data_IF_146151243574
#
_entry.id   IF_146151243574
#
_cell.length_a   1.000
_cell.length_b   1.000
_cell.length_c   1.000
_cell.angle_alpha   90.00
_cell.angle_beta   90.00
_cell.angle_gamma   90.00
#
_symmetry.space_group_name_H-M   'P 1'
#
loop_
_entity.id
_entity.type
_entity.pdbx_description
1 polymer ?
#
# COMPACT_ATOMS: atom_id res chain seq x y z
N UNK A 1 62.48 -42.95 -16.12
CA UNK A 1 62.47 -43.29 -17.88
C UNK A 1 61.23 -43.13 -18.82
N UNK A 2 61.52 -42.45 -19.50
CA UNK A 2 60.79 -42.36 -21.05
C UNK A 2 58.95 -41.93 -20.72
N UNK A 3 58.66 -41.00 -21.26
CA UNK A 3 57.28 -40.39 -22.35
C UNK A 3 56.85 -41.70 -22.77
N UNK A 4 56.04 -40.98 -23.07
CA UNK A 4 54.73 -40.96 -24.13
C UNK A 4 53.61 -40.56 -23.92
N UNK A 5 53.20 -39.20 -24.78
CA UNK A 5 51.99 -39.06 -24.98
C UNK A 5 51.00 -39.21 -26.45
N UNK A 6 49.83 -39.57 -26.21
CA UNK A 6 49.43 -39.21 -27.83
C UNK A 6 48.31 -37.97 -27.97
N UNK A 7 47.90 -37.13 -28.74
CA UNK A 7 46.75 -36.11 -28.24
C UNK A 7 45.85 -36.61 -29.30
N UNK A 8 44.29 -36.51 -28.95
CA UNK A 8 43.43 -35.74 -29.62
C UNK A 8 42.24 -35.76 -29.24
N UNK A 9 41.45 -34.32 -28.68
CA UNK A 9 40.58 -33.35 -28.96
C UNK A 9 39.29 -33.97 -29.11
N UNK A 10 38.47 -33.47 -28.11
CA UNK A 10 36.85 -33.26 -28.36
C UNK A 10 36.31 -31.91 -27.32
N UNK A 11 36.12 -30.88 -28.12
CA UNK A 11 35.88 -29.91 -27.20
C UNK A 11 34.42 -29.58 -26.79
N UNK A 12 34.30 -29.32 -24.95
CA UNK A 12 33.12 -29.04 -24.24
C UNK A 12 33.52 -27.86 -23.64
N UNK A 13 33.27 -26.56 -23.55
CA UNK A 13 33.15 -25.53 -22.79
C UNK A 13 31.78 -25.78 -21.86
N UNK A 14 31.90 -25.52 -20.76
CA UNK A 14 31.78 -23.81 -19.98
C UNK A 14 31.87 -24.08 -18.60
N UNK A 15 32.04 -22.83 -17.45
CA UNK A 15 32.01 -22.57 -16.83
C UNK A 15 31.04 -23.49 -15.58
N UNK A 16 32.07 -23.01 -13.99
CA UNK A 16 31.04 -23.54 -12.76
C UNK A 16 30.10 -22.81 -12.48
N UNK A 17 29.65 -23.14 -11.82
CA UNK A 17 28.25 -22.68 -11.01
C UNK A 17 28.95 -22.40 -9.39
N UNK A 18 28.95 -21.29 -9.14
CA UNK A 18 29.75 -20.57 -7.89
C UNK A 18 27.70 -20.66 -7.09
N UNK A 19 27.80 -21.34 -6.36
CA UNK A 19 26.31 -21.63 -5.44
C UNK A 19 26.40 -20.81 -4.68
N UNK A 20 25.65 -19.51 -5.08
CA UNK A 20 25.54 -17.93 -4.18
C UNK A 20 24.41 -18.57 -3.51
N UNK A 21 24.50 -19.29 -2.50
CA UNK A 21 23.45 -18.84 -1.10
C UNK A 21 23.36 -17.68 -0.93
N UNK A 22 22.47 -16.88 -1.11
CA UNK A 22 21.91 -15.46 -0.94
C UNK A 22 20.87 -16.16 0.39
N UNK A 23 21.07 -16.32 1.54
CA UNK A 23 20.25 -16.23 2.32
C UNK A 23 19.51 -14.69 2.80
N UNK A 24 18.83 -14.36 2.26
CA UNK A 24 17.73 -13.48 2.06
C UNK A 24 17.15 -13.22 3.55
N UNK A 25 17.90 -12.90 4.47
CA UNK A 25 17.24 -12.68 5.56
C UNK A 25 16.00 -11.30 5.33
N UNK A 26 15.24 -11.63 4.93
CA UNK A 26 13.72 -10.24 5.68
C UNK A 26 13.56 -9.94 6.49
N UNK A 27 13.81 -9.65 7.14
CA UNK A 27 13.19 -9.38 8.10
C UNK A 27 11.66 -9.37 8.16
N UNK A 28 10.77 -10.20 8.08
CA UNK A 28 9.33 -10.14 8.21
C UNK A 28 8.76 -8.88 8.90
N UNK A 29 8.82 -7.46 9.02
CA UNK A 29 8.39 -7.11 9.70
C UNK A 29 6.89 -7.22 10.64
N UNK A 30 7.00 -7.17 11.57
CA UNK A 30 5.69 -7.75 12.08
C UNK A 30 4.55 -6.52 11.91
N UNK A 31 3.95 -6.91 11.02
CA UNK A 31 2.89 -6.22 10.04
C UNK A 31 1.90 -5.03 11.46
N UNK A 32 1.81 -3.92 11.07
CA UNK A 32 1.45 -2.52 12.40
C UNK A 32 0.23 -2.87 12.83
N UNK A 33 -0.09 -3.35 14.02
CA UNK A 33 -0.85 -3.82 14.72
C UNK A 33 -2.24 -2.57 14.41
N UNK A 34 -2.93 -2.14 13.34
CA UNK A 34 -3.77 -1.50 13.38
C UNK A 34 -4.87 -2.29 12.75
N UNK A 35 -5.81 -2.79 13.16
CA UNK A 35 -7.11 -3.49 12.32
C UNK A 35 -7.95 -2.51 11.33
N UNK A 36 -7.84 -3.83 10.20
CA UNK A 36 -8.55 -2.78 8.74
C UNK A 36 -10.02 -2.46 9.24
N UNK A 37 -11.04 -2.09 9.05
CA UNK A 37 -12.36 -1.61 9.50
C UNK A 37 -13.08 -2.59 8.66
N UNK A 38 -13.38 -3.63 9.41
CA UNK A 38 -14.39 -4.87 8.87
C UNK A 38 -15.37 -4.33 8.85
N UNK A 39 -16.09 -4.40 7.64
CA UNK A 39 -17.78 -4.16 7.42
C UNK A 39 -18.04 -5.47 8.73
N UNK A 40 -18.88 -4.38 9.53
CA UNK A 40 -20.12 -5.29 10.47
C UNK A 40 -20.98 -6.40 9.25
N UNK A 41 -21.24 -7.53 10.19
CA UNK A 41 -21.92 -8.18 9.01
C UNK A 41 -23.36 -7.73 8.26
N UNK A 42 -23.85 -6.35 9.45
CA UNK A 42 -25.06 -6.27 9.34
C UNK A 42 -25.09 -4.42 9.06
N UNK A 43 -24.06 -4.13 8.74
CA UNK A 43 -23.45 -2.99 7.93
C UNK A 43 -24.46 -2.43 7.11
N UNK A 44 -25.40 -1.19 7.16
CA UNK A 44 -25.87 -0.35 5.98
C UNK A 44 -24.98 0.54 5.06
N UNK A 45 -23.77 -0.02 5.84
CA UNK A 45 -22.63 1.04 4.97
C UNK A 45 -22.26 0.84 3.07
N UNK A 46 -22.39 1.66 2.73
CA UNK A 46 -22.28 1.46 1.01
C UNK A 46 -21.27 0.59 0.81
N UNK A 47 -20.98 0.06 -0.09
CA UNK A 47 -19.89 -0.99 -0.14
C UNK A 47 -18.14 -0.06 -1.11
N UNK A 48 -18.81 0.66 -1.46
CA UNK A 48 -17.43 2.15 -2.39
C UNK A 48 -17.26 2.81 -1.10
N UNK A 49 -17.55 3.38 0.27
CA UNK A 49 -17.67 3.83 0.84
C UNK A 49 -16.68 3.02 1.97
N UNK A 50 -16.97 1.98 1.76
CA UNK A 50 -15.97 0.87 2.63
C UNK A 50 -14.50 0.31 2.14
N UNK A 51 -14.97 -0.10 0.47
CA UNK A 51 -13.29 -0.11 0.11
C UNK A 51 -12.63 1.17 -0.34
N UNK A 52 -13.51 2.55 0.25
CA UNK A 52 -12.56 3.36 -0.25
C UNK A 52 -11.48 3.68 1.71
N UNK A 53 -12.33 2.84 2.55
CA UNK A 53 -11.79 3.07 4.20
C UNK A 53 -10.53 1.95 4.03
N UNK A 54 -11.09 0.91 3.37
CA UNK A 54 -9.85 -0.58 2.95
C UNK A 54 -8.70 -0.04 1.90
N UNK A 55 -8.56 0.90 1.13
CA UNK A 55 -7.63 1.64 0.47
C UNK A 55 -6.89 2.59 1.28
N UNK A 56 -7.57 3.65 1.98
CA UNK A 56 -6.92 4.71 3.12
C UNK A 56 -5.93 3.58 3.77
N UNK A 57 -6.89 2.85 4.80
CA UNK A 57 -5.50 1.98 5.22
C UNK A 57 -4.25 1.19 5.22
N UNK A 58 -4.53 0.36 3.92
CA UNK A 58 -3.47 -0.27 2.96
C UNK A 58 -2.89 0.62 2.73
N UNK A 59 -3.08 1.25 1.94
CA UNK A 59 -1.67 2.11 1.25
C UNK A 59 -0.90 2.89 2.36
N UNK A 60 -1.99 3.41 3.76
CA UNK A 60 -1.03 3.56 4.80
C UNK A 60 -0.12 2.64 5.51
N UNK A 61 -0.64 1.49 5.63
CA UNK A 61 0.15 0.65 6.05
C UNK A 61 1.38 0.20 5.08
N UNK A 62 1.01 0.15 3.60
CA UNK A 62 2.73 0.14 2.75
C UNK A 62 3.24 1.28 3.08
N UNK A 63 3.25 2.49 3.06
CA UNK A 63 3.82 3.85 3.72
C UNK A 63 4.56 3.34 4.96
N UNK A 64 4.17 3.01 5.42
CA UNK A 64 4.96 2.44 7.20
C UNK A 64 5.92 1.33 6.62
N UNK A 65 5.59 -0.12 5.90
CA UNK A 65 6.19 -1.09 5.12
C UNK A 65 7.46 -0.48 4.97
N UNK A 66 7.37 0.34 3.50
CA UNK A 66 8.28 0.97 2.72
C UNK A 66 9.26 2.17 3.66
N UNK A 67 9.00 2.35 4.91
CA UNK A 67 9.60 3.63 5.55
C UNK A 67 9.74 3.10 7.22
N UNK A 68 10.41 2.08 7.27
CA UNK A 68 9.97 1.42 8.72
C UNK A 68 10.91 2.04 9.79
N UNK A 69 11.67 3.27 9.68
CA UNK A 69 12.20 4.07 10.83
C UNK A 69 11.43 5.12 10.87
N UNK A 70 10.53 5.27 9.92
CA UNK A 70 10.02 6.68 10.22
C UNK A 70 9.10 6.89 10.95
N UNK A 71 8.61 8.13 11.51
CA UNK A 71 7.28 8.42 12.57
C UNK A 71 6.16 8.73 11.63
N UNK A 72 5.41 7.75 11.37
CA UNK A 72 4.45 7.88 10.19
C UNK A 72 2.97 7.81 11.13
N UNK A 73 1.74 9.11 11.01
CA UNK A 73 0.74 8.99 11.29
C UNK A 73 -0.55 8.63 10.36
N UNK A 74 -1.37 7.80 10.45
CA UNK A 74 -2.47 7.78 9.60
C UNK A 74 -3.86 8.50 10.01
N UNK A 75 -4.83 8.32 9.23
CA UNK A 75 -6.23 8.85 9.06
C UNK A 75 -7.07 8.58 10.52
N UNK A 76 -6.51 7.96 11.38
CA UNK A 76 -7.05 7.89 12.78
C UNK A 76 -6.26 8.59 13.92
N UNK A 77 -5.08 9.11 13.29
CA UNK A 77 -4.52 10.18 14.30
C UNK A 77 -4.92 11.88 14.11
N UNK A 78 -5.04 12.68 15.13
CA UNK A 78 -5.08 14.15 14.48
C UNK A 78 -4.22 14.93 14.60
N UNK A 79 -4.83 16.12 14.31
CA UNK A 79 -3.10 17.11 14.02
C UNK A 79 -2.39 17.87 15.23
N UNK A 80 -3.37 17.46 16.81
CA UNK A 80 -2.87 18.14 17.98
C UNK A 80 -2.16 16.66 18.34
N UNK A 81 -2.30 15.58 18.03
CA UNK A 81 -1.41 14.05 18.50
C UNK A 81 -0.26 14.09 17.53
N UNK A 82 -0.34 14.48 16.19
CA UNK A 82 0.60 14.62 15.01
C UNK A 82 1.68 15.93 15.91
N UNK A 83 1.49 16.78 16.33
CA UNK A 83 2.07 17.89 16.44
C UNK A 83 3.03 17.61 17.99
N UNK A 84 2.31 16.70 18.61
CA UNK A 84 2.40 16.64 19.34
C UNK A 84 3.59 15.49 19.88
N UNK A 85 3.21 14.01 19.24
CA UNK A 85 3.56 13.11 19.39
C UNK A 85 4.74 13.04 17.89
N UNK A 86 4.26 13.69 16.78
CA UNK A 86 6.03 14.20 16.00
C UNK A 86 6.90 15.28 16.20
N UNK A 87 6.76 15.73 17.67
CA UNK A 87 8.11 16.60 18.25
C UNK A 87 8.37 18.17 17.09
N UNK A 88 7.12 18.19 16.42
CA UNK A 88 7.23 18.91 15.84
C UNK A 88 7.11 20.78 16.07
N UNK A 89 6.05 20.79 17.46
CA UNK A 89 5.97 22.23 17.96
C UNK A 89 5.17 22.05 19.04
N UNK A 90 4.60 23.60 19.15
CA UNK A 90 3.44 23.26 20.16
C UNK A 90 2.30 23.07 20.02
N UNK A 91 1.45 21.67 20.11
CA UNK A 91 0.01 21.27 19.84
C UNK A 91 -0.79 22.23 19.92
N UNK A 92 -0.33 22.63 21.14
CA UNK A 92 -1.23 24.02 21.72
C UNK A 92 -1.99 25.50 21.03
N UNK A 93 -1.01 25.58 20.07
CA UNK A 93 -1.18 26.80 19.19
C UNK A 93 -2.50 26.40 18.38
N UNK A 94 -2.44 24.94 17.74
CA UNK A 94 -4.01 24.59 17.11
C UNK A 94 -5.20 25.22 17.46
N UNK A 95 -5.92 26.02 16.57
CA UNK A 95 -7.11 26.41 16.60
C UNK A 95 -8.08 25.11 17.37
N UNK A 96 -9.20 25.06 18.42
CA UNK A 96 -9.45 23.39 19.23
C UNK A 96 -10.22 23.20 17.90
N UNK A 97 -11.06 23.70 16.78
CA UNK A 97 -11.17 22.63 15.97
C UNK A 97 -10.47 21.95 14.45
N UNK A 98 -9.50 22.84 14.52
CA UNK A 98 -8.10 22.44 13.70
C UNK A 98 -7.33 21.04 14.38
N UNK A 99 -6.91 20.90 15.82
CA UNK A 99 -6.77 19.94 16.50
C UNK A 99 -7.05 18.45 15.97
N UNK A 100 -8.50 18.70 15.40
CA UNK A 100 -9.04 17.39 15.41
C UNK A 100 -9.24 16.56 13.85
N UNK A 101 -8.66 17.52 13.42
CA UNK A 101 -8.53 17.16 11.48
C UNK A 101 -7.63 16.25 11.76
N UNK A 102 -7.66 15.30 10.73
CA UNK A 102 -6.80 13.99 10.13
C UNK A 102 -6.91 13.81 8.90
N UNK A 103 -5.61 14.69 8.76
CA UNK A 103 -5.23 13.95 7.35
C UNK A 103 -4.83 12.28 7.00
N UNK A 104 -4.36 11.81 5.85
CA UNK A 104 -4.81 10.48 5.58
C UNK A 104 -3.24 9.57 5.71
N UNK A 105 -2.10 10.56 5.75
CA UNK A 105 -0.63 9.90 6.03
C UNK A 105 -0.13 11.10 6.47
N UNK A 106 0.53 11.23 7.46
CA UNK A 106 1.76 12.69 7.43
C UNK A 106 2.60 11.83 8.21
N UNK A 107 4.11 11.67 7.85
CA UNK A 107 5.50 11.70 7.85
C UNK A 107 6.16 12.46 8.61
N UNK A 108 6.59 12.12 9.57
CA UNK A 108 6.91 13.48 10.55
C UNK A 108 8.50 13.43 10.88
N UNK A 109 9.12 12.55 10.05
CA UNK A 109 10.55 12.10 10.09
C UNK A 109 10.91 12.97 8.55
N UNK A 110 10.07 12.52 7.88
CA UNK A 110 10.22 12.95 6.11
C UNK A 110 9.90 14.45 5.92
N UNK A 111 8.89 14.86 6.79
CA UNK A 111 8.40 16.39 6.82
C UNK A 111 6.95 16.08 5.40
N UNK A 112 6.28 15.40 4.85
CA UNK A 112 5.42 14.97 3.79
C UNK A 112 4.19 14.24 4.65
N UNK A 113 3.53 15.05 3.49
CA UNK A 113 1.65 14.88 4.12
C UNK A 113 1.20 14.04 2.73
N UNK A 114 0.38 13.34 3.12
CA UNK A 114 -0.73 13.09 1.68
C UNK A 114 -1.86 12.53 2.31
N UNK A 115 -2.87 13.72 1.09
CA UNK A 115 -3.92 12.96 1.17
C UNK A 115 -4.30 11.92 0.24
N UNK A 116 -4.83 11.12 0.45
CA UNK A 116 -5.64 9.43 -0.20
C UNK A 116 -7.35 9.83 -0.90
N UNK A 117 -7.47 9.82 -2.49
CA UNK A 117 -8.52 9.87 -2.88
C UNK A 117 -8.45 8.99 -3.91
N UNK A 118 -9.84 8.84 -4.04
CA UNK A 118 -10.13 8.30 -5.63
C UNK A 118 -9.91 8.70 -6.87
N UNK A 119 -9.07 7.87 -8.12
CA UNK A 119 -8.64 8.45 -9.09
C UNK A 119 -9.72 8.67 -9.67
N UNK A 120 -10.19 9.96 -9.77
CA UNK A 120 -10.97 10.74 -10.78
C UNK A 120 -10.57 12.26 -10.37
N UNK A 121 -10.84 13.39 -11.17
CA UNK A 121 -10.88 14.84 -11.20
C UNK A 121 -11.31 16.01 -10.19
N UNK A 122 -12.23 15.19 -9.63
CA UNK A 122 -13.65 15.87 -8.43
C UNK A 122 -12.56 15.50 -7.13
N UNK A 123 -12.12 14.30 -7.01
CA UNK A 123 -11.76 14.15 -5.71
C UNK A 123 -10.13 14.15 -5.84
N UNK A 124 -9.68 14.62 -6.30
CA UNK A 124 -8.38 15.22 -6.81
C UNK A 124 -8.13 16.20 -6.47
N UNK A 125 -9.58 17.45 -6.84
CA UNK A 125 -9.52 18.57 -6.29
C UNK A 125 -9.24 18.78 -5.06
N UNK A 126 -10.82 17.99 -4.38
CA UNK A 126 -10.52 18.35 -2.87
C UNK A 126 -9.68 17.61 -1.98
N UNK A 127 -8.62 16.69 -2.39
CA UNK A 127 -7.86 15.83 -2.11
C UNK A 127 -6.09 17.78 -2.00
N UNK A 128 -6.58 18.17 -2.95
CA UNK A 128 -5.88 19.24 -3.60
C UNK A 128 -5.83 20.32 -2.12
N UNK A 129 -6.79 20.79 -1.90
CA UNK A 129 -7.91 21.99 -1.04
C UNK A 129 -7.25 21.30 0.12
N UNK A 130 -8.15 19.89 0.83
CA UNK A 130 -7.59 19.17 1.57
C UNK A 130 -5.79 19.05 2.27
N UNK A 131 -4.98 18.78 1.35
CA UNK A 131 -3.51 18.71 1.39
C UNK A 131 -3.22 19.91 2.08
N UNK A 132 -3.64 21.26 1.21
CA UNK A 132 -3.40 22.80 1.22
C UNK A 132 -3.23 22.92 2.88
N UNK A 133 -4.80 22.65 2.89
CA UNK A 133 -5.48 23.22 4.41
C UNK A 133 -4.67 22.62 6.05
N UNK A 134 -4.20 21.26 5.63
CA UNK A 134 -3.52 20.77 6.68
C UNK A 134 -2.11 21.18 6.88
N UNK A 135 -1.77 21.19 5.49
CA UNK A 135 0.07 22.04 5.59
C UNK A 135 -0.22 23.41 6.03
N UNK A 136 -1.54 23.94 5.23
CA UNK A 136 -1.45 25.59 5.90
C UNK A 136 -1.32 25.30 7.97
N UNK A 137 -2.36 24.81 8.37
CA UNK A 137 -2.81 24.35 9.95
C UNK A 137 -1.20 24.16 10.49
N UNK A 138 -0.46 22.75 9.93
CA UNK A 138 0.81 22.39 10.29
C UNK A 138 1.86 23.48 10.15
N UNK A 139 1.86 24.02 9.14
CA UNK A 139 3.02 24.75 9.25
C UNK A 139 2.98 26.02 10.04
N UNK A 140 1.92 26.56 10.58
CA UNK A 140 2.00 27.61 11.34
C UNK A 140 1.87 27.63 12.82
N UNK A 141 1.98 25.98 13.56
CA UNK A 141 2.73 25.85 14.48
C UNK A 141 4.03 25.05 15.16
N UNK A 142 4.63 24.32 13.85
CA UNK A 142 5.80 23.84 13.90
C UNK A 142 7.11 24.79 14.04
N UNK A 143 8.13 24.05 14.37
CA UNK A 143 9.49 24.85 14.43
C UNK A 143 9.85 25.01 13.01
N UNK A 144 10.53 26.28 12.16
CA UNK A 144 10.52 26.83 11.04
C UNK A 144 11.56 25.81 10.44
N UNK A 145 12.57 24.52 11.00
CA UNK A 145 13.30 23.84 10.27
C UNK A 145 12.32 22.05 10.15
N UNK A 146 10.97 22.30 10.96
CA UNK A 146 10.27 21.22 10.75
C UNK A 146 9.00 21.39 9.48
N UNK A 147 9.13 22.18 8.77
CA UNK A 147 7.69 22.43 7.79
C UNK A 147 7.34 21.65 7.18
N UNK A 148 6.27 20.63 7.11
CA UNK A 148 6.07 19.66 5.92
C UNK A 148 5.53 20.18 4.15
N UNK A 149 5.80 19.37 4.06
CA UNK A 149 5.41 19.77 2.42
C UNK A 149 4.61 18.38 1.94
N UNK A 150 3.67 18.58 0.93
CA UNK A 150 3.20 17.55 -0.10
C UNK A 150 4.32 16.36 -0.35
N UNK A 151 3.56 15.62 0.06
CA UNK A 151 4.74 14.09 -0.22
C UNK A 151 4.51 13.85 -1.74
N UNK A 152 5.69 13.29 -2.22
CA UNK A 152 5.85 12.94 -3.58
C UNK A 152 6.18 11.54 -3.88
N UNK A 153 6.05 10.83 -5.04
CA UNK A 153 6.54 9.57 -5.65
C UNK A 153 6.02 8.53 -4.75
N UNK A 154 5.34 8.76 -4.20
CA UNK A 154 4.60 7.37 -3.35
C UNK A 154 3.79 6.69 -4.91
N UNK A 155 4.37 5.67 -5.22
CA UNK A 155 3.47 4.55 -5.40
C UNK A 155 3.31 3.37 -5.30
N UNK A 156 2.16 2.38 -5.69
CA UNK A 156 2.30 1.26 -5.83
C UNK A 156 0.92 0.31 -5.91
N UNK A 157 0.89 -1.22 -6.02
CA UNK A 157 -0.46 -1.64 -6.21
C UNK A 157 -0.41 -2.96 -5.39
N UNK A 158 -1.39 -3.05 -5.17
CA UNK A 158 -1.89 -4.83 -4.26
C UNK A 158 -2.54 -5.34 -5.19
N UNK A 159 -2.81 -6.78 -5.21
CA UNK A 159 -3.62 -7.47 -5.98
C UNK A 159 -4.29 -8.79 -4.94
N UNK A 160 -4.98 -8.74 -5.25
CA UNK A 160 -6.39 -9.78 -4.91
C UNK A 160 -6.52 -10.81 -5.40
N UNK A 161 -6.40 -11.84 -5.42
CA UNK A 161 -6.59 -12.94 -6.57
C UNK A 161 -7.71 -13.94 -5.53
N UNK A 162 -8.19 -14.38 -6.35
CA UNK A 162 -9.89 -15.24 -5.93
C UNK A 162 -9.71 -16.84 -6.50
N UNK A 163 -9.89 -17.81 -6.19
CA UNK A 163 -9.71 -19.17 -6.24
C UNK A 163 -9.04 -19.05 -7.50
N UNK A 164 -8.04 -20.77 -7.67
CA UNK A 164 -7.41 -21.14 -8.11
C UNK A 164 -7.86 -20.67 -9.80
N UNK A 165 -6.72 -19.30 -10.42
CA UNK A 165 -7.49 -18.93 -11.81
C UNK A 165 -8.35 -17.76 -11.83
N UNK A 166 -8.86 -17.87 -10.80
CA UNK A 166 -10.51 -16.88 -10.66
C UNK A 166 -10.08 -15.62 -10.70
N UNK A 167 -10.87 -14.63 -10.39
CA UNK A 167 -10.75 -12.73 -10.28
C UNK A 167 -9.74 -12.60 -10.04
N UNK A 168 -9.04 -11.55 -10.57
CA UNK A 168 -8.07 -10.84 -10.06
C UNK A 168 -8.12 -9.20 -9.42
N UNK A 169 -8.70 -8.82 -8.63
CA UNK A 169 -8.62 -7.39 -7.93
C UNK A 169 -7.15 -6.63 -8.12
N UNK A 170 -7.54 -5.81 -8.28
CA UNK A 170 -5.85 -4.99 -8.03
C UNK A 170 -6.88 -3.35 -7.55
N UNK A 171 -5.89 -2.91 -6.54
CA UNK A 171 -5.45 -1.93 -5.90
C UNK A 171 -4.45 -0.93 -6.40
N UNK A 172 -4.52 0.11 -6.86
CA UNK A 172 -3.66 0.71 -7.57
C UNK A 172 -2.97 2.17 -6.62
N UNK A 173 -2.05 2.89 -6.71
CA UNK A 173 -1.98 4.31 -6.12
C UNK A 173 -1.18 4.64 -6.70
N UNK A 174 -1.28 5.94 -6.88
CA UNK A 174 0.24 7.08 -7.66
C UNK A 174 -0.37 8.17 -6.89
N UNK A 175 1.21 8.93 -6.98
CA UNK A 175 1.09 10.68 -6.65
C UNK A 175 1.29 11.42 -7.47
N UNK A 176 0.06 11.66 -8.26
CA UNK A 176 0.99 12.69 -9.65
C UNK A 176 0.96 14.30 -9.42
N UNK A 177 0.62 14.63 -8.00
CA UNK A 177 1.11 15.78 -7.54
C UNK A 177 1.44 15.61 -5.83
N UNK A 178 1.91 16.57 -5.69
CA UNK A 178 2.58 16.70 -4.28
C UNK A 178 1.56 17.00 -3.44
N UNK A 179 1.05 15.65 -2.26
CA UNK A 179 -0.20 15.68 -1.27
C UNK A 179 -0.97 15.11 -1.79
N UNK A 180 -1.05 14.68 -2.82
CA UNK A 180 -2.07 13.76 -3.32
C UNK A 180 -1.93 12.68 -4.05
N UNK A 181 -2.58 11.53 -3.40
CA UNK A 181 -2.41 10.28 -3.85
C UNK A 181 -3.33 9.96 -4.24
N UNK A 182 -3.75 9.30 -5.56
CA UNK A 182 -4.64 8.92 -6.14
C UNK A 182 -4.60 7.37 -6.12
N UNK A 183 -5.81 6.48 -5.77
CA UNK A 183 -5.82 5.30 -5.36
C UNK A 183 -7.17 5.02 -6.05
N UNK A 184 -6.98 3.45 -6.85
CA UNK A 184 -8.19 3.20 -7.93
C UNK A 184 -8.19 1.50 -7.75
N UNK A 185 -9.26 1.04 -7.11
CA UNK A 185 -9.69 -0.13 -7.49
C UNK A 185 -10.25 -0.45 -8.62
N UNK A 186 -9.36 -2.00 -9.34
CA UNK A 186 -9.81 -2.57 -10.57
C UNK A 186 -10.03 -3.96 -10.58
N UNK A 187 -10.74 -4.31 -11.69
CA UNK A 187 -11.06 -5.88 -11.86
C UNK A 187 -10.44 -6.44 -12.96
N UNK A 188 -10.17 -7.78 -13.00
CA UNK A 188 -9.80 -8.20 -14.16
C UNK A 188 -10.32 -9.41 -14.44
N UNK A 189 -10.75 -10.09 -15.49
CA UNK A 189 -11.49 -11.16 -15.14
C UNK A 189 -11.28 -12.85 -15.05
N UNK A 190 -11.97 -13.09 -14.82
CA UNK A 190 -11.23 -14.95 -14.35
C UNK A 190 -10.91 -15.76 -16.05
N UNK A 191 -9.81 -15.68 -15.45
CA UNK A 191 -8.85 -16.45 -16.90
C UNK A 191 -8.81 -17.83 -16.42
N UNK A 192 -9.39 -19.05 -16.34
CA UNK A 192 -9.25 -20.54 -16.05
C UNK A 192 -7.40 -20.50 -16.35
N UNK A 193 -6.69 -21.16 -15.50
CA UNK A 193 -5.42 -21.96 -15.68
C UNK A 193 -4.57 -21.34 -15.76
N UNK A 194 -4.94 -19.67 -16.20
CA UNK A 194 -3.90 -18.44 -16.22
C UNK A 194 -2.75 -18.34 -15.20
N UNK A 195 -1.37 -18.22 -15.79
CA UNK A 195 -0.48 -17.95 -14.46
C UNK A 195 -1.18 -16.01 -14.06
N UNK A 196 -0.64 -16.11 -12.53
CA UNK A 196 -0.88 -14.54 -12.17
C UNK A 196 0.01 -13.46 -13.01
N UNK A 197 0.92 -13.73 -13.46
CA UNK A 197 1.64 -12.64 -14.35
C UNK A 197 0.19 -12.53 -15.64
N UNK A 198 -0.07 -13.60 -16.35
CA UNK A 198 -1.13 -13.32 -17.58
C UNK A 198 -2.24 -12.57 -17.30
N UNK A 199 -2.71 -12.65 -15.87
CA UNK A 199 -4.07 -12.25 -15.57
C UNK A 199 -3.58 -11.08 -15.03
N UNK A 200 -2.37 -10.68 -14.37
CA UNK A 200 -2.10 -9.21 -14.16
C UNK A 200 -1.70 -8.31 -15.47
N UNK A 201 -1.21 -8.59 -16.72
CA UNK A 201 -1.10 -8.34 -17.95
C UNK A 201 -2.52 -8.30 -18.50
N UNK A 202 -3.69 -8.28 -18.24
CA UNK A 202 -4.59 -8.21 -18.45
C UNK A 202 -4.95 -6.83 -18.91
N UNK A 203 -6.05 -6.57 -19.49
CA UNK A 203 -6.89 -5.04 -19.46
C UNK A 203 -7.23 -5.13 -18.17
N UNK A 204 -7.07 -3.73 -17.49
CA UNK A 204 -8.59 -3.08 -16.18
C UNK A 204 -9.07 -3.26 -16.48
N UNK A 205 -10.76 -3.66 -15.46
CA UNK A 205 -11.96 -3.06 -16.16
C UNK A 205 -12.33 -2.18 -14.78
N UNK A 206 -12.86 -1.64 -14.87
CA UNK A 206 -13.62 -0.80 -13.73
C UNK A 206 -14.28 -1.76 -12.54
N UNK A 207 -14.58 -2.19 -11.08
CA UNK A 207 -14.61 -2.75 -10.08
C UNK A 207 -16.45 -2.98 -10.22
N UNK A 208 -17.23 -3.88 -10.94
CA UNK A 208 -18.50 -3.88 -10.81
C UNK A 208 -19.31 -3.95 -9.74
N UNK A 209 -20.29 -3.32 -9.47
CA UNK A 209 -20.62 -3.04 -7.80
C UNK A 209 -21.58 -4.88 -7.36
N UNK A 210 -21.54 -6.02 -8.50
CA UNK A 210 -22.56 -6.69 -8.55
C UNK A 210 -21.24 -7.59 -7.99
N UNK A 211 -19.68 -7.63 -8.48
CA UNK A 211 -18.77 -8.41 -7.60
C UNK A 211 -17.87 -8.01 -6.52
N UNK A 212 -18.21 -6.88 -6.32
CA UNK A 212 -18.12 -6.30 -4.79
C UNK A 212 -19.26 -6.65 -4.13
N UNK A 213 -20.72 -6.44 -4.18
CA UNK A 213 -21.64 -7.51 -2.96
C UNK A 213 -21.42 -8.78 -3.04
N UNK A 214 -20.85 -9.60 -4.13
CA UNK A 214 -20.59 -11.10 -4.41
C UNK A 214 -18.81 -11.16 -3.34
N UNK A 215 -17.80 -10.34 -3.42
CA UNK A 215 -16.75 -11.30 -2.80
C UNK A 215 -16.00 -10.06 -1.86
N UNK A 216 -16.93 -9.09 -1.80
CA UNK A 216 -16.35 -7.85 -0.97
C UNK A 216 -16.04 -7.89 0.56
N UNK A 217 -16.78 -8.95 1.26
CA UNK A 217 -16.26 -9.62 2.14
C UNK A 217 -14.78 -10.81 2.45
N UNK A 218 -15.15 -11.30 1.76
CA UNK A 218 -14.01 -12.01 1.31
C UNK A 218 -12.53 -11.32 0.86
N UNK A 219 -12.83 -10.03 0.08
CA UNK A 219 -11.19 -9.12 -0.43
C UNK A 219 -10.96 -8.45 0.88
N UNK A 220 -12.07 -8.00 2.19
CA UNK A 220 -11.69 -7.89 3.34
C UNK A 220 -11.21 -8.13 4.43
N UNK A 221 -11.32 -9.69 4.93
CA UNK A 221 -10.97 -10.61 5.26
C UNK A 221 -9.47 -11.35 5.00
N UNK A 222 -9.27 -11.28 3.70
CA UNK A 222 -7.68 -11.21 2.75
C UNK A 222 -6.75 -10.11 3.25
N UNK A 223 -7.42 -8.94 2.99
CA UNK A 223 -6.38 -7.88 3.78
C UNK A 223 -6.17 -7.57 5.01
N UNK A 224 -7.45 -8.10 5.64
CA UNK A 224 -7.31 -8.26 7.30
C UNK A 224 -6.35 -9.55 7.46
N UNK A 225 -6.30 -10.43 6.89
CA UNK A 225 -5.49 -11.77 7.15
C UNK A 225 -3.71 -11.40 6.61
N UNK A 226 -3.59 -10.51 5.86
CA UNK A 226 -2.38 -10.34 5.36
C UNK A 226 -1.50 -8.79 6.27
N UNK A 227 -2.62 -8.03 6.93
CA UNK A 227 -1.79 -6.83 7.18
C UNK A 227 -2.22 -6.80 9.02
N UNK A 228 -3.04 -7.90 9.81
CA UNK A 228 -2.74 -7.98 11.00
C UNK A 228 -2.64 -9.38 11.24
N UNK A 229 -1.84 -10.08 10.54
CA UNK A 229 -1.14 -11.13 10.91
C UNK A 229 -2.67 -13.09 11.15
N UNK A 230 -3.73 -12.61 10.74
CA UNK A 230 -4.30 -13.27 11.08
C UNK A 230 -4.52 -14.82 10.33
N UNK A 231 -5.60 -15.91 10.80
CA UNK A 231 -5.70 -16.76 9.99
C UNK A 231 -6.53 -16.31 8.83
N UNK A 232 -6.14 -17.04 7.12
CA UNK A 232 -6.72 -16.65 6.08
C UNK A 232 -8.14 -17.24 6.51
N UNK A 233 -9.18 -16.63 6.02
CA UNK A 233 -10.54 -17.84 6.39
C UNK A 233 -10.92 -18.55 5.59
N UNK A 234 -11.78 -19.71 6.39
CA UNK A 234 -11.96 -21.25 5.28
C UNK A 234 -12.75 -20.05 4.31
N UNK A 235 -12.71 -20.90 2.58
CA UNK A 235 -12.89 -21.03 1.51
C UNK A 235 -12.21 -19.63 0.46
N UNK A 236 -11.18 -18.52 1.39
CA UNK A 236 -10.46 -17.95 0.38
C UNK A 236 -9.42 -18.86 -0.03
N UNK A 237 -9.40 -19.06 -1.08
CA UNK A 237 -8.25 -19.11 -2.56
C UNK A 237 -7.70 -18.25 -2.98
N UNK A 238 -7.08 -17.49 -2.03
CA UNK A 238 -6.52 -16.16 -2.99
C UNK A 238 -5.14 -15.49 -2.19
N UNK A 239 -4.63 -15.09 -2.74
CA UNK A 239 -3.25 -14.31 -2.55
C UNK A 239 -2.93 -13.01 -2.91
N UNK A 240 -2.69 -12.36 -1.72
CA UNK A 240 -2.24 -10.82 -1.50
C UNK A 240 -0.96 -10.66 -2.32
N UNK A 241 -0.20 -10.13 -3.39
CA UNK A 241 1.09 -9.68 -3.76
C UNK A 241 0.76 -8.30 -3.42
N UNK A 242 1.98 -8.23 -2.82
CA UNK A 242 2.64 -6.91 -2.72
C UNK A 242 3.95 -6.72 -3.56
N UNK A 243 4.09 -5.98 -4.61
CA UNK A 243 5.13 -6.00 -5.72
C UNK A 243 6.07 -4.77 -5.05
N UNK A 244 7.39 -5.62 -3.93
CA UNK A 244 7.98 -5.02 -2.99
C UNK A 244 9.20 -4.79 -4.16
N UNK A 245 8.85 -5.69 -5.41
CA UNK A 245 9.85 -5.89 -6.02
C UNK A 245 9.87 -5.95 -7.72
N UNK A 246 9.46 -5.13 -8.19
CA UNK A 246 9.31 -5.17 -9.71
C UNK A 246 9.89 -4.37 -10.50
N UNK A 247 11.13 -4.60 -10.49
CA UNK A 247 12.64 -4.02 -10.85
C UNK A 247 13.01 -5.42 -12.20
#
# INVERSE_FOLDING_TARGET
MKERGSRTRGTFRLAGFLLVLVAAFGAQAEPPSSKLPGRKLDSKEPWGAFLGKAAHEVIGLEYRVQHPSNRVFLNTVDLYRIVEKGELGDPERLPELVRRLRPDITDTRALVLFELKPDNEESREKGREEARRYLAALNEVVEPDKKLAGGTGFEGSLFLEFEKGGVLWQLSWRTPEPGVTLYRWSYRRKKPDASWKERAAQKAEELPREEIEQRGELAEQALRGAYEGGERPQGFQGQVYLPVDCR
#
